data_IF_481995917848
#
_entry.id   IF_481995917848
#
_cell.length_a   1.000
_cell.length_b   1.000
_cell.length_c   1.000
_cell.angle_alpha   90.00
_cell.angle_beta   90.00
_cell.angle_gamma   90.00
#
_symmetry.space_group_name_H-M   'P 1'
#
loop_
_entity.id
_entity.type
_entity.pdbx_description
1 polymer ?
#
# COMPACT_ATOMS: atom_id res chain seq x y z
N UNK A 1 -13.66 -10.23 9.47
CA UNK A 1 -13.09 -9.37 8.10
C UNK A 1 -13.84 -8.49 7.62
N UNK A 2 -12.78 -7.54 7.74
CA UNK A 2 -13.29 -6.40 6.69
C UNK A 2 -12.65 -6.14 5.80
N UNK A 3 -13.17 -4.58 4.76
CA UNK A 3 -12.54 -4.41 3.79
C UNK A 3 -12.09 -3.23 4.12
N UNK A 4 -10.81 -2.89 3.95
CA UNK A 4 -9.98 -1.48 3.59
C UNK A 4 -9.21 -0.93 2.13
N UNK A 5 -8.77 -0.01 2.56
CA UNK A 5 -8.05 0.62 0.92
C UNK A 5 -7.06 0.75 0.95
N UNK A 6 -6.23 0.30 0.03
CA UNK A 6 -4.88 0.86 0.36
C UNK A 6 -4.40 1.67 -0.58
N UNK A 7 -3.86 3.10 -0.45
CA UNK A 7 -2.71 3.63 -1.25
C UNK A 7 -1.69 3.93 -1.30
N UNK A 8 -1.45 3.83 -0.18
CA UNK A 8 0.33 3.63 0.44
C UNK A 8 0.68 2.93 1.59
N UNK A 9 0.04 1.80 1.69
CA UNK A 9 0.04 1.40 2.67
C UNK A 9 -1.11 1.40 3.74
N UNK A 10 -2.05 1.71 3.50
CA UNK A 10 -3.30 2.26 4.58
C UNK A 10 -4.17 0.75 4.56
N UNK A 11 -4.10 -0.20 3.89
CA UNK A 11 -4.34 -1.90 4.45
C UNK A 11 -3.59 -2.39 5.46
N UNK A 12 -1.76 -2.61 4.77
CA UNK A 12 -0.85 -3.23 5.22
C UNK A 12 -0.51 -2.39 6.73
N UNK A 13 -0.45 -1.47 6.75
CA UNK A 13 0.30 -0.57 7.51
C UNK A 13 -1.25 -0.95 8.99
N UNK A 14 -2.20 -0.63 8.75
CA UNK A 14 -3.01 -1.39 9.95
C UNK A 14 -2.66 -2.66 10.28
N UNK A 15 -2.58 -3.57 9.24
CA UNK A 15 -2.44 -4.97 9.69
C UNK A 15 -1.65 -5.23 10.58
N UNK A 16 -0.48 -4.78 10.11
CA UNK A 16 0.93 -4.74 10.90
C UNK A 16 1.19 -4.21 12.05
N UNK A 17 0.17 -2.90 12.65
CA UNK A 17 0.57 -2.86 13.79
C UNK A 17 -0.68 -3.47 15.00
N UNK A 18 -1.80 -3.80 14.70
CA UNK A 18 -2.62 -4.37 14.98
C UNK A 18 -2.48 -5.95 15.36
N UNK A 19 -1.74 -6.65 14.45
CA UNK A 19 -1.11 -7.94 14.34
C UNK A 19 -2.75 -9.01 13.77
N UNK A 20 -3.21 -7.97 12.47
CA UNK A 20 -3.74 -9.05 11.97
C UNK A 20 -3.42 -9.16 10.64
N UNK A 21 -4.27 -9.84 9.31
CA UNK A 21 -3.61 -10.10 8.02
C UNK A 21 -4.14 -9.10 7.11
N UNK A 22 -3.74 -8.63 6.27
CA UNK A 22 -4.47 -7.44 4.84
C UNK A 22 -3.49 -7.55 3.74
N UNK A 23 -4.60 -7.70 2.79
CA UNK A 23 -3.81 -7.57 1.38
C UNK A 23 -4.09 -6.72 0.58
N UNK A 24 -3.92 -6.21 -0.02
CA UNK A 24 -3.32 -5.40 -0.79
C UNK A 24 -3.33 -5.89 -2.16
N UNK A 25 -4.59 -6.68 -3.47
CA UNK A 25 -4.47 -6.98 -4.44
C UNK A 25 -4.00 -6.23 -5.63
N UNK A 26 -3.64 -7.04 -6.79
CA UNK A 26 -3.18 -6.20 -7.76
C UNK A 26 -3.55 -5.11 -8.39
N UNK A 27 -3.00 -4.04 -8.70
CA UNK A 27 -4.47 -2.50 -9.03
C UNK A 27 -5.36 -3.66 -10.29
N UNK A 28 -6.27 -2.96 -10.03
CA UNK A 28 -7.54 -2.97 -10.91
C UNK A 28 -8.30 -4.70 -10.71
N UNK A 29 -7.58 -5.61 -10.41
CA UNK A 29 -8.28 -6.43 -9.56
C UNK A 29 -9.76 -6.35 -8.94
N UNK A 30 -9.75 -5.76 -8.20
CA UNK A 30 -10.71 -5.52 -7.40
C UNK A 30 -11.39 -3.95 -8.30
N UNK A 31 -12.57 -3.91 -8.00
CA UNK A 31 -13.54 -2.57 -9.00
C UNK A 31 -13.53 -1.79 -7.78
N UNK A 32 -12.52 -0.65 -8.25
CA UNK A 32 -13.08 0.64 -7.60
C UNK A 32 -14.37 1.27 -7.58
N UNK A 33 -15.03 1.23 -8.51
CA UNK A 33 -16.71 2.10 -8.38
C UNK A 33 -17.26 1.98 -7.23
N UNK A 34 -17.49 2.95 -6.48
CA UNK A 34 -17.90 3.30 -5.49
C UNK A 34 -16.94 3.67 -4.72
N UNK A 35 -15.64 3.23 -4.73
CA UNK A 35 -15.22 3.62 -3.69
C UNK A 35 -14.62 5.68 -4.08
N UNK A 36 -14.84 6.49 -2.43
CA UNK A 36 -14.58 7.41 -2.76
C UNK A 36 -12.98 7.65 -3.05
N UNK A 37 -12.81 8.19 -4.03
CA UNK A 37 -11.50 7.94 -4.77
C UNK A 37 -10.46 9.34 -3.66
N UNK A 38 -9.40 8.75 -3.58
CA UNK A 38 -8.01 9.55 -2.81
C UNK A 38 -6.90 9.79 -3.79
N UNK A 39 -6.39 8.60 -4.60
CA UNK A 39 -5.37 8.82 -5.85
C UNK A 39 -5.64 7.55 -6.90
N UNK A 40 -6.33 8.06 -7.72
CA UNK A 40 -6.88 6.77 -9.01
C UNK A 40 -5.65 5.75 -9.00
N UNK A 41 -4.62 6.67 -9.53
CA UNK A 41 -3.80 4.93 -9.95
C UNK A 41 -2.61 4.10 -9.12
N UNK A 42 -3.56 4.61 -7.69
CA UNK A 42 -2.74 3.68 -6.94
C UNK A 42 -3.71 2.73 -5.48
N UNK A 43 -4.52 3.35 -5.28
CA UNK A 43 -5.51 2.75 -4.77
C UNK A 43 -6.27 1.81 -4.99
N UNK A 44 -6.50 0.90 -3.78
CA UNK A 44 -6.82 -0.77 -4.16
C UNK A 44 -7.94 -0.99 -3.03
N UNK A 45 -9.28 -1.65 -3.13
CA UNK A 45 -9.65 -2.07 -1.92
C UNK A 45 -8.78 -3.27 -2.02
N UNK A 46 -9.25 -4.15 -0.55
CA UNK A 46 -8.34 -5.09 -0.40
C UNK A 46 -8.63 -5.68 1.12
N UNK A 47 -9.02 -7.35 1.57
CA UNK A 47 -9.44 -7.80 2.71
C UNK A 47 -8.28 -7.50 3.67
N UNK A 48 -9.15 -7.54 4.61
CA UNK A 48 -8.47 -7.65 6.61
C UNK A 48 -9.27 -8.69 6.96
N UNK A 49 -8.47 -9.79 7.33
CA UNK A 49 -9.12 -10.54 8.38
C UNK A 49 -7.94 -11.24 9.49
N UNK A 50 -8.73 -11.97 10.49
CA UNK A 50 -7.28 -12.70 11.22
C UNK A 50 -6.48 -13.62 10.99
N UNK A 51 -6.80 -14.31 9.83
CA UNK A 51 -6.51 -15.40 8.80
C UNK A 51 -5.95 -15.44 7.57
N UNK A 52 -5.03 -16.21 7.23
CA UNK A 52 -4.81 -15.69 5.21
C UNK A 52 -5.94 -16.59 4.92
N UNK A 53 -6.46 -17.36 5.22
CA UNK A 53 -7.38 -18.21 4.64
C UNK A 53 -9.15 -16.86 4.78
N UNK A 54 -9.17 -16.61 5.14
CA UNK A 54 -10.28 -15.49 5.48
C UNK A 54 -10.16 -14.53 4.32
N UNK A 55 -8.76 -14.00 4.67
CA UNK A 55 -8.23 -12.97 3.12
C UNK A 55 -8.70 -13.71 1.93
N UNK A 56 -8.62 -15.10 1.48
CA UNK A 56 -8.19 -15.72 0.38
C UNK A 56 -9.78 -15.58 0.12
N UNK A 57 -10.19 -15.92 1.33
CA UNK A 57 -12.44 -16.19 0.49
C UNK A 57 -12.77 -14.93 0.37
N UNK A 58 -12.13 -14.20 1.31
CA UNK A 58 -13.02 -12.84 0.64
C UNK A 58 -12.48 -11.90 -0.33
N UNK A 59 -11.16 -12.12 -1.00
CA UNK A 59 -10.70 -12.22 -2.01
C UNK A 59 -11.17 -12.51 -3.43
N UNK A 60 -11.79 -13.80 -3.26
CA UNK A 60 -12.54 -14.60 -4.33
C UNK A 60 -13.83 -13.90 -4.59
N UNK A 61 -14.70 -13.44 -3.15
CA UNK A 61 -15.86 -12.57 -3.50
C UNK A 61 -15.24 -11.47 -4.17
N UNK A 62 -14.77 -10.76 -4.08
CA UNK A 62 -14.28 -9.11 -4.52
C UNK A 62 -13.72 -9.24 -6.28
N UNK A 63 -13.42 -9.95 -6.23
CA UNK A 63 -12.39 -10.11 -7.39
C UNK A 63 -13.37 -10.43 -8.84
N UNK A 64 -14.31 -9.76 -8.85
CA UNK A 64 -15.27 -9.75 -10.18
C UNK A 64 -14.71 -8.41 -11.22
N UNK A 65 -14.66 -8.94 -12.57
CA UNK A 65 -14.66 -7.49 -13.91
C UNK A 65 -15.98 -6.72 -13.18
N UNK A 66 -15.52 -5.55 -13.04
CA UNK A 66 -16.69 -4.35 -13.39
C UNK A 66 -16.93 -3.61 -14.68
N UNK A 67 -17.88 -4.02 -15.34
CA UNK A 67 -17.49 -2.74 -16.92
C UNK A 67 -18.21 -1.26 -16.15
N UNK A 68 -18.22 -0.93 -15.19
CA UNK A 68 -18.29 0.48 -14.55
C UNK A 68 -17.23 0.94 -14.19
N UNK A 69 -16.49 0.37 -14.04
CA UNK A 69 -14.42 0.80 -13.65
C UNK A 69 -14.11 0.38 -14.95
N UNK A 70 -13.35 1.50 -16.00
CA UNK A 70 -12.48 0.87 -16.97
C UNK A 70 -10.87 0.62 -16.35
N UNK A 71 -10.79 0.61 -15.42
CA UNK A 71 -9.82 0.06 -14.82
C UNK A 71 -9.72 -1.13 -14.42
N UNK A 72 -11.01 -1.99 -14.41
CA UNK A 72 -10.99 -3.10 -13.78
C UNK A 72 -10.64 -3.95 -14.78
N UNK A 73 -9.78 -5.15 -14.37
CA UNK A 73 -9.02 -6.05 -15.38
C UNK A 73 -9.69 -7.53 -14.96
N UNK A 74 -10.21 -8.55 -16.46
CA UNK A 74 -10.93 -9.08 -15.92
C UNK A 74 -10.00 -10.15 -15.99
N UNK A 75 -9.60 -10.52 -14.35
CA UNK A 75 -8.94 -11.85 -14.04
C UNK A 75 -9.51 -11.90 -12.66
N UNK A 76 -9.96 -13.13 -12.61
CA UNK A 76 -10.66 -13.55 -10.83
C UNK A 76 -9.85 -14.32 -10.08
N UNK A 77 -10.15 -14.45 -8.99
CA UNK A 77 -9.01 -15.18 -8.07
C UNK A 77 -9.72 -16.12 -7.49
N UNK A 78 -9.41 -17.55 -8.11
CA UNK A 78 -10.08 -18.58 -7.69
C UNK A 78 -8.84 -19.64 -6.78
N UNK A 79 -8.48 -19.33 -5.58
CA UNK A 79 -7.62 -19.94 -5.32
C UNK A 79 -7.53 -20.30 -3.70
N UNK A 80 -7.43 -21.79 -3.63
CA UNK A 80 -7.45 -22.25 -2.25
C UNK A 80 -6.06 -22.03 -1.73
N UNK A 81 -5.51 -21.54 -0.96
CA UNK A 81 -4.29 -21.01 0.11
C UNK A 81 -3.43 -22.51 0.09
N UNK A 82 -1.97 -22.59 -0.33
CA UNK A 82 -1.69 -23.96 -0.45
C UNK A 82 -0.27 -23.32 0.51
N UNK A 83 0.19 -24.22 1.36
CA UNK A 83 1.17 -23.87 2.37
C UNK A 83 2.57 -24.88 1.69
N UNK A 84 2.70 -25.36 0.66
CA UNK A 84 3.92 -25.71 0.04
C UNK A 84 4.45 -24.84 -0.67
N UNK A 85 5.41 -24.20 -0.21
CA UNK A 85 6.40 -23.60 -0.70
C UNK A 85 7.80 -23.69 -0.90
N UNK A 86 7.86 -25.22 -1.66
CA UNK A 86 9.37 -26.22 -2.03
C UNK A 86 9.71 -25.51 -2.89
N UNK A 87 11.20 -24.81 -3.08
CA UNK A 87 11.41 -24.35 -3.98
C UNK A 87 11.50 -23.29 -4.46
N UNK A 88 10.19 -22.78 -4.22
CA UNK A 88 9.77 -21.29 -4.27
C UNK A 88 11.26 -19.97 -3.72
N UNK A 89 11.11 -19.03 -4.85
CA UNK A 89 12.54 -18.28 -4.72
C UNK A 89 11.78 -16.72 -4.02
N UNK A 90 12.35 -16.55 -2.54
CA UNK A 90 12.13 -15.44 -1.68
C UNK A 90 13.50 -13.90 -1.79
N UNK A 91 13.06 -13.30 -2.94
CA UNK A 91 14.03 -11.97 -2.62
C UNK A 91 13.99 -11.56 -1.59
N UNK A 92 15.12 -10.93 -0.94
CA UNK A 92 14.32 -9.88 0.00
C UNK A 92 15.42 -8.63 -0.72
N UNK A 93 15.17 -7.13 -0.66
CA UNK A 93 15.71 -6.56 -1.37
C UNK A 93 16.47 -5.79 0.22
N UNK A 94 17.58 -5.75 0.01
CA UNK A 94 18.53 -5.25 0.74
C UNK A 94 18.15 -3.66 1.39
N UNK A 95 17.44 -2.90 0.54
CA UNK A 95 17.00 -1.21 0.65
C UNK A 95 15.65 -1.89 1.65
N UNK A 96 14.81 -2.39 2.04
CA UNK A 96 13.90 -2.94 2.76
C UNK A 96 14.71 -3.30 4.37
N UNK A 97 15.71 -3.47 4.63
CA UNK A 97 16.67 -3.52 5.71
C UNK A 97 17.59 -2.33 6.30
N UNK A 98 17.19 -1.29 5.30
CA UNK A 98 18.25 -0.10 5.16
C UNK A 98 18.06 0.85 6.18
N UNK A 99 18.65 1.86 6.47
CA UNK A 99 18.54 3.23 7.34
C UNK A 99 16.50 3.30 7.95
N UNK A 100 16.41 3.19 9.01
CA UNK A 100 15.14 3.49 9.44
C UNK A 100 14.42 2.40 9.80
N UNK A 101 14.88 1.38 9.79
CA UNK A 101 14.30 0.16 10.37
C UNK A 101 14.88 -0.53 11.27
N UNK A 102 14.10 -0.31 12.72
CA UNK A 102 14.33 -0.81 14.55
C UNK A 102 14.95 -1.84 14.03
N UNK A 103 16.67 -2.19 14.49
CA UNK A 103 17.29 -3.23 14.97
C UNK A 103 16.10 -4.67 14.76
N UNK A 104 15.22 -4.53 16.09
CA UNK A 104 14.50 -5.34 17.08
C UNK A 104 13.11 -5.53 15.83
N UNK A 105 12.58 -4.86 14.88
CA UNK A 105 12.01 -5.48 13.89
C UNK A 105 12.54 -5.89 12.44
N UNK A 106 13.89 -5.48 12.10
CA UNK A 106 14.68 -6.24 11.12
C UNK A 106 14.90 -7.59 11.67
N UNK A 107 15.44 -7.90 12.79
CA UNK A 107 15.54 -9.30 13.29
C UNK A 107 14.26 -10.24 13.45
N UNK A 108 13.18 -9.56 13.88
CA UNK A 108 12.15 -10.48 13.72
C UNK A 108 11.48 -10.82 12.49
N UNK A 109 11.54 -10.02 11.90
CA UNK A 109 11.29 -10.59 9.89
C UNK A 109 12.57 -11.28 9.26
N UNK A 110 13.60 -11.17 9.82
CA UNK A 110 14.68 -12.13 9.43
C UNK A 110 14.25 -13.98 9.48
N UNK A 111 13.79 -13.73 11.04
CA UNK A 111 13.58 -15.21 11.74
C UNK A 111 12.35 -15.66 10.71
N UNK A 112 11.12 -14.76 10.66
CA UNK A 112 10.24 -15.49 9.61
C UNK A 112 10.47 -15.30 8.75
N UNK A 113 11.54 -15.05 7.72
CA UNK A 113 12.04 -15.24 6.51
C UNK A 113 12.70 -16.63 7.08
N UNK A 114 13.54 -16.61 7.92
CA UNK A 114 14.20 -18.21 8.31
C UNK A 114 13.44 -19.40 8.07
N UNK A 115 12.27 -19.00 9.20
CA UNK A 115 10.93 -20.10 8.79
C UNK A 115 10.75 -20.66 7.36
N UNK A 116 10.60 -19.41 6.63
CA UNK A 116 10.16 -20.05 5.08
C UNK A 116 11.51 -20.99 4.31
N UNK A 117 12.19 -20.36 4.76
CA UNK A 117 13.93 -21.10 3.82
C UNK A 117 13.66 -22.48 4.60
N UNK A 118 13.51 -22.66 6.01
CA UNK A 118 13.37 -24.16 6.36
C UNK A 118 12.13 -24.61 6.02
N UNK A 119 11.00 -24.30 5.32
CA UNK A 119 9.96 -24.72 5.06
C UNK A 119 10.00 -25.29 3.76
N UNK A 120 11.80 -25.09 2.85
CA UNK A 120 11.80 -25.15 1.54
C UNK A 120 12.03 -23.90 0.53
N UNK A 121 11.62 -23.11 0.62
CA UNK A 121 12.01 -21.53 0.07
C UNK A 121 13.51 -21.63 -0.07
N UNK A 122 13.77 -20.90 -1.42
CA UNK A 122 15.29 -20.79 -1.00
C UNK A 122 14.73 -18.77 -1.28
N UNK A 123 15.93 -18.13 -0.28
CA UNK A 123 16.45 -16.92 -0.27
C UNK A 123 17.42 -16.40 -0.83
N UNK A 124 17.09 -15.12 -1.33
CA UNK A 124 17.60 -14.38 -2.56
C UNK A 124 18.03 -12.61 -2.39
N UNK A 125 19.14 -12.42 -1.89
CA UNK A 125 19.40 -11.09 -1.59
C UNK A 125 18.99 -10.25 -2.83
N UNK A 126 18.70 -9.43 -3.42
CA UNK A 126 18.52 -8.46 -3.89
C UNK A 126 18.75 -6.91 -3.75
N UNK A 127 18.57 -5.71 -4.78
CA UNK A 127 18.71 -4.65 -4.95
C UNK A 127 17.51 -3.86 -5.49
N UNK A 128 16.79 -2.94 -4.56
CA UNK A 128 16.09 -1.76 -5.30
C UNK A 128 16.36 -0.49 -5.00
N UNK A 129 17.18 -0.28 -6.03
CA UNK A 129 17.59 1.47 -5.99
C UNK A 129 16.86 2.37 -6.23
N UNK A 130 15.56 2.44 -6.37
CA UNK A 130 14.64 2.85 -6.66
C UNK A 130 13.47 3.11 -5.62
N UNK A 131 13.84 2.65 -4.59
CA UNK A 131 13.43 2.94 -2.99
C UNK A 131 14.01 4.10 -3.09
N UNK A 132 15.19 4.79 -3.30
CA UNK A 132 15.67 6.26 -2.69
C UNK A 132 14.28 7.53 -2.96
N UNK A 133 13.91 6.96 -3.99
CA UNK A 133 12.68 8.00 -4.67
C UNK A 133 11.29 7.37 -4.64
N UNK A 134 10.86 6.12 -3.89
CA UNK A 134 9.65 5.94 -4.04
C UNK A 134 8.46 6.50 -3.27
N UNK A 135 8.93 7.47 -1.71
CA UNK A 135 8.56 8.18 -1.05
C UNK A 135 8.44 9.46 -1.81
N UNK A 136 8.95 10.29 -2.05
CA UNK A 136 8.77 11.29 -2.67
C UNK A 136 7.82 11.16 -4.00
N UNK A 137 8.07 9.88 -4.77
CA UNK A 137 7.19 9.96 -6.03
C UNK A 137 5.66 9.43 -5.64
N UNK A 138 5.81 9.07 -4.19
CA UNK A 138 4.20 8.56 -4.26
C UNK A 138 3.35 9.89 -3.50
N UNK A 139 4.30 10.81 -2.95
CA UNK A 139 3.93 11.80 -2.29
C UNK A 139 3.34 12.86 -2.93
N UNK A 140 3.95 12.87 -3.97
CA UNK A 140 3.68 14.09 -5.32
C UNK A 140 2.47 13.77 -6.01
N UNK A 141 2.07 11.93 -6.12
CA UNK A 141 1.34 11.87 -7.23
C UNK A 141 0.15 11.68 -6.57
N UNK A 142 0.40 10.59 -5.44
CA UNK A 142 -1.03 11.38 -4.54
C UNK A 142 -1.58 12.37 -3.95
N UNK A 143 -0.61 13.58 -3.37
CA UNK A 143 -1.34 14.88 -3.52
C UNK A 143 -1.61 15.09 -5.04
N UNK A 144 -1.12 15.06 -6.03
CA UNK A 144 -2.01 15.81 -7.36
C UNK A 144 -2.94 15.38 -7.32
N UNK A 145 -3.27 13.73 -7.56
CA UNK A 145 -3.93 13.20 -7.47
C UNK A 145 -5.88 13.67 -7.27
N UNK A 146 -5.09 13.49 -5.70
CA UNK A 146 -5.71 13.92 -4.32
C UNK A 146 -6.42 15.36 -4.85
N UNK A 147 -5.77 16.49 -5.27
CA UNK A 147 -6.46 17.86 -5.31
C UNK A 147 -7.09 18.34 -6.60
N UNK A 148 -7.11 16.91 -7.47
CA UNK A 148 -8.08 16.67 -8.38
C UNK A 148 -9.68 16.20 -7.98
N UNK A 149 -9.36 14.86 -7.57
CA UNK A 149 -10.29 14.08 -7.09
C UNK A 149 -11.18 14.46 -6.09
N UNK A 150 -11.08 15.52 -5.19
CA UNK A 150 -11.23 16.01 -3.79
C UNK A 150 -12.24 17.29 -4.44
N UNK A 151 -11.75 17.96 -5.80
CA UNK A 151 -12.17 18.94 -6.15
C UNK A 151 -13.42 19.57 -5.85
N UNK A 152 -14.53 17.72 -6.54
CA UNK A 152 -15.84 17.65 -6.43
C UNK A 152 -16.65 17.84 -4.76
N UNK A 153 -15.56 17.73 -3.90
CA UNK A 153 -16.34 18.23 -2.99
C UNK A 153 -16.42 19.80 -2.75
N UNK A 154 -17.73 20.46 -2.86
CA UNK A 154 -18.10 21.67 -3.34
C UNK A 154 -19.43 22.16 -2.34
N UNK A 155 -20.40 21.18 -2.16
CA UNK A 155 -21.29 21.49 -1.22
C UNK A 155 -22.36 21.92 -2.43
N UNK A 156 -22.57 21.73 -3.48
CA UNK A 156 -23.98 21.77 -4.78
C UNK A 156 -24.46 20.61 -4.71
N UNK A 157 -24.04 19.71 -4.90
CA UNK A 157 -24.72 18.22 -4.91
C UNK A 157 -24.59 17.76 -4.15
N UNK A 158 -23.87 17.65 -3.14
CA UNK A 158 -23.89 17.06 -2.33
C UNK A 158 -23.52 16.97 -0.62
N UNK A 159 -23.57 16.32 -0.03
CA UNK A 159 -22.59 16.62 1.60
C UNK A 159 -23.23 17.97 1.82
N UNK A 160 -22.90 18.87 2.89
CA UNK A 160 -22.42 20.00 3.56
C UNK A 160 -23.32 21.06 2.78
N UNK A 161 -24.43 21.74 2.46
CA UNK A 161 -24.59 22.70 1.72
C UNK A 161 -23.60 23.67 1.44
N UNK A 162 -23.00 24.25 0.41
CA UNK A 162 -22.74 25.60 -0.14
C UNK A 162 -23.32 27.08 0.56
N UNK A 163 -23.20 28.20 1.14
CA UNK A 163 -23.95 29.75 1.33
C UNK A 163 -24.54 29.67 -0.06
N UNK A 164 -25.60 30.09 -0.35
CA UNK A 164 -26.34 30.56 -1.29
C UNK A 164 -26.53 31.87 -1.99
N UNK A 165 -25.86 32.39 -0.53
CA UNK A 165 -25.93 34.28 -0.46
C UNK A 165 -24.59 34.62 -0.86
N UNK A 166 -23.95 33.69 -0.66
CA UNK A 166 -22.11 34.34 -1.20
C UNK A 166 -22.16 34.15 -2.58
N UNK A 167 -21.18 34.87 -3.46
CA UNK A 167 -20.99 34.54 -4.42
C UNK A 167 -20.05 33.18 -4.45
N UNK A 168 -20.30 32.49 -5.71
CA UNK A 168 -20.02 31.09 -5.87
C UNK A 168 -18.35 30.93 -5.45
N UNK A 169 -17.60 31.59 -5.87
CA UNK A 169 -16.33 31.24 -5.34
C UNK A 169 -15.91 31.85 -4.10
N UNK A 170 -16.16 32.70 -3.24
CA UNK A 170 -16.45 32.82 -1.58
C UNK A 170 -17.21 31.62 -1.06
N UNK A 171 -18.15 30.56 -1.28
CA UNK A 171 -19.28 29.71 -0.73
C UNK A 171 -18.22 28.59 -1.08
N UNK A 172 -17.59 28.32 -2.36
CA UNK A 172 -16.96 26.83 -2.80
C UNK A 172 -15.51 27.27 -1.27
N UNK A 173 -15.03 27.84 -1.19
CA UNK A 173 -14.27 28.28 -0.52
C UNK A 173 -13.78 28.11 0.83
N UNK A 174 -14.97 28.90 1.31
CA UNK A 174 -15.50 28.56 3.06
C UNK A 174 -15.98 27.16 3.41
N UNK A 175 -16.50 26.43 2.35
CA UNK A 175 -17.78 25.15 2.33
C UNK A 175 -15.96 24.05 2.48
N UNK A 176 -14.64 24.36 1.66
CA UNK A 176 -13.92 23.35 1.75
C UNK A 176 -13.19 24.28 2.57
N UNK A 177 -12.84 25.04 3.35
CA UNK A 177 -11.98 25.71 4.69
C UNK A 177 -12.67 25.09 5.80
N UNK A 178 -14.28 24.87 5.52
CA UNK A 178 -14.77 24.45 7.06
C UNK A 178 -14.94 22.70 6.83
N UNK A 179 -15.23 21.85 5.72
CA UNK A 179 -15.20 20.52 5.63
C UNK A 179 -14.01 19.56 5.63
N UNK A 180 -12.88 20.09 5.05
CA UNK A 180 -11.39 19.52 5.03
C UNK A 180 -10.50 19.99 6.51
N UNK A 181 -10.03 19.04 6.96
CA UNK A 181 -9.56 19.10 8.28
C UNK A 181 -7.81 19.63 7.23
N UNK A 182 -6.83 19.86 8.40
CA UNK A 182 -5.84 20.44 7.95
C UNK A 182 -4.90 19.82 7.24
N UNK A 183 -4.93 18.29 7.61
CA UNK A 183 -3.98 17.52 6.55
C UNK A 183 -4.55 17.11 5.09
N UNK A 184 -5.79 17.30 4.70
CA UNK A 184 -6.33 17.21 3.90
C UNK A 184 -6.44 18.51 3.05
N UNK A 185 -6.15 19.37 3.48
CA UNK A 185 -5.92 20.85 2.93
C UNK A 185 -4.65 20.96 2.28
N UNK A 186 -3.72 20.17 3.36
CA UNK A 186 -2.02 20.43 3.01
C UNK A 186 -1.90 19.65 1.85
N UNK A 187 -2.93 18.50 1.29
CA UNK A 187 -2.53 17.42 0.37
C UNK A 187 -2.90 18.67 -0.79
N UNK A 188 -4.37 18.64 -0.64
CA UNK A 188 -4.97 19.39 -1.86
C UNK A 188 -3.71 20.62 -2.63
N UNK A 189 -3.30 21.82 -1.15
CA UNK A 189 -2.50 22.73 -1.76
C UNK A 189 -1.46 22.39 -2.59
N UNK A 190 -0.68 20.96 -1.88
CA UNK A 190 0.62 20.89 -2.00
C UNK A 190 0.28 19.97 -3.67
N UNK A 191 -0.63 19.16 -4.14
CA UNK A 191 -1.13 18.53 -5.08
C UNK A 191 -1.42 19.58 -6.28
N UNK A 192 -2.01 20.56 -6.26
CA UNK A 192 -2.44 21.38 -7.35
C UNK A 192 -1.00 22.32 -7.43
N UNK A 193 -0.43 22.80 -5.99
CA UNK A 193 0.95 23.50 -6.59
C UNK A 193 1.91 22.68 -7.43
N UNK A 194 1.89 21.08 -7.34
CA UNK A 194 2.82 20.34 -8.04
C UNK A 194 2.52 19.80 -9.73
N UNK A 195 1.00 20.01 -9.71
CA UNK A 195 -0.06 20.58 -11.05
C UNK A 195 0.42 21.75 -11.63
N UNK A 196 0.82 22.98 -11.13
CA UNK A 196 0.50 23.87 -11.95
C UNK A 196 1.60 24.12 -12.83
N UNK A 197 1.27 25.32 -14.39
CA UNK A 197 2.13 25.69 -14.92
C UNK A 197 3.55 26.51 -14.74
N UNK A 198 4.43 25.44 -15.30
CA UNK A 198 6.08 26.06 -14.64
C UNK A 198 6.45 25.09 -14.19
N UNK A 199 5.67 23.83 -12.83
CA UNK A 199 6.11 23.46 -12.17
C UNK A 199 5.51 22.30 -12.14
N UNK A 200 5.01 21.43 -13.14
CA UNK A 200 4.15 20.00 -14.16
C UNK A 200 5.58 19.45 -14.31
N UNK A 201 6.23 20.11 -14.96
CA UNK A 201 7.76 19.07 -15.65
C UNK A 201 8.80 18.65 -14.50
N UNK A 202 8.47 19.93 -13.50
CA UNK A 202 9.52 19.81 -12.16
C UNK A 202 9.00 18.71 -11.31
N UNK A 203 8.01 18.90 -11.29
CA UNK A 203 7.21 17.63 -9.77
C UNK A 203 6.25 16.47 -10.48
N UNK A 204 5.71 16.94 -10.85
CA UNK A 204 4.26 15.53 -11.37
C UNK A 204 5.47 14.91 -12.15
N UNK A 205 5.39 15.17 -13.43
CA UNK A 205 5.96 14.36 -14.31
C UNK A 205 7.27 14.01 -14.01
N UNK A 206 8.44 13.97 -13.04
CA UNK A 206 9.07 13.89 -12.08
C UNK A 206 9.18 12.48 -11.43
N UNK A 207 7.85 12.60 -11.04
CA UNK A 207 7.33 12.00 -9.73
C UNK A 207 7.23 10.36 -10.80
N UNK A 208 6.51 10.95 -12.07
CA UNK A 208 6.03 9.82 -12.83
C UNK A 208 7.73 8.58 -13.07
N UNK A 209 8.18 9.39 -13.76
CA UNK A 209 9.98 8.82 -13.85
C UNK A 209 9.83 8.22 -13.29
N UNK A 210 10.07 8.73 -11.99
CA UNK A 210 10.74 7.99 -10.39
C UNK A 210 9.48 6.74 -10.45
N UNK A 211 8.15 6.82 -10.28
CA UNK A 211 7.63 5.70 -10.47
C UNK A 211 7.21 4.78 -11.11
N UNK A 212 8.13 4.86 -12.77
CA UNK A 212 8.56 3.98 -13.36
C UNK A 212 9.69 3.39 -13.19
N UNK A 213 10.80 4.03 -12.43
CA UNK A 213 11.80 3.30 -12.48
C UNK A 213 11.39 2.64 -10.99
N UNK A 214 10.65 2.76 -10.32
CA UNK A 214 10.01 1.52 -9.14
C UNK A 214 9.71 0.30 -10.30
N UNK A 215 8.64 0.77 -10.63
CA UNK A 215 7.82 -0.60 -11.41
C UNK A 215 9.08 -1.94 -12.32
N UNK A 216 10.03 -0.56 -12.67
CA UNK A 216 11.38 -1.18 -13.24
C UNK A 216 12.07 -2.37 -12.81
N UNK A 217 12.00 -1.55 -11.67
CA UNK A 217 12.98 -2.39 -10.10
C UNK A 217 12.39 -3.85 -9.97
N UNK A 218 10.74 -3.50 -9.97
CA UNK A 218 10.03 -4.62 -9.58
C UNK A 218 9.68 -5.86 -10.80
N UNK A 219 9.90 -5.27 -11.55
CA UNK A 219 9.62 -6.32 -13.43
C UNK A 219 11.01 -7.15 -12.84
N UNK A 220 12.41 -5.97 -13.45
CA UNK A 220 13.59 -6.69 -13.33
C UNK A 220 14.01 -7.70 -12.25
N UNK A 221 13.47 -7.19 -10.77
CA UNK A 221 13.58 -8.44 -10.04
C UNK A 221 12.93 -9.79 -9.38
N UNK A 222 11.49 -9.25 -9.92
CA UNK A 222 10.46 -11.39 -10.42
C UNK A 222 10.86 -11.77 -11.65
N UNK A 223 12.32 -11.30 -12.44
CA UNK A 223 12.75 -12.26 -13.54
C UNK A 223 13.84 -13.56 -12.74
N UNK A 224 14.14 -13.13 -11.29
CA UNK A 224 15.02 -14.34 -10.71
C UNK A 224 14.49 -14.60 -9.49
N UNK A 225 13.28 -14.73 -8.83
CA UNK A 225 12.46 -14.44 -7.50
C UNK A 225 10.94 -14.31 -8.27
N UNK A 226 10.10 -15.48 -7.32
CA UNK A 226 8.51 -15.87 -7.30
C UNK A 226 8.04 -14.80 -6.42
N UNK A 227 8.08 -14.14 -5.17
CA UNK A 227 7.87 -13.10 -4.35
C UNK A 227 9.23 -12.26 -3.58
N UNK A 228 8.86 -11.35 -3.06
CA UNK A 228 9.76 -10.41 -2.53
C UNK A 228 9.10 -10.13 -0.88
N UNK A 229 9.80 -10.36 0.16
CA UNK A 229 9.77 -10.28 1.36
C UNK A 229 10.55 -9.28 2.41
N UNK A 230 9.78 -8.74 3.25
CA UNK A 230 10.72 -7.77 4.02
C UNK A 230 9.42 -7.40 5.10
N UNK A 231 10.28 -6.17 6.07
CA UNK A 231 9.40 -5.49 7.01
C UNK A 231 8.09 -5.07 6.38
N UNK A 232 6.56 -5.24 7.02
CA UNK A 232 5.65 -4.07 6.48
C UNK A 232 5.91 -3.26 6.65
N UNK A 233 6.31 -2.59 8.15
CA UNK A 233 6.56 -1.13 8.42
C UNK A 233 8.04 -1.06 9.29
N UNK A 234 8.85 0.17 9.53
CA UNK A 234 10.19 0.43 9.78
C UNK A 234 10.02 0.04 10.89
N UNK A 235 8.90 0.64 11.86
CA UNK A 235 9.07 0.58 13.89
C UNK A 235 7.34 -0.48 13.79
N UNK A 236 7.03 -0.86 15.43
CA UNK A 236 6.31 -1.42 15.49
C UNK A 236 5.33 0.05 16.25
N UNK A 237 4.05 0.08 16.27
CA UNK A 237 3.22 1.07 16.38
C UNK A 237 3.34 2.46 17.52
N UNK A 238 3.92 3.50 17.34
CA UNK A 238 4.06 4.45 17.93
C UNK A 238 2.95 4.77 18.69
N UNK A 239 2.98 5.74 19.94
CA UNK A 239 2.20 6.10 20.66
C UNK A 239 1.00 7.18 20.17
N UNK A 240 0.00 7.67 20.68
CA UNK A 240 -1.19 8.62 19.96
C UNK A 240 0.15 10.07 20.33
N UNK A 241 -0.13 11.06 19.54
CA UNK A 241 0.84 11.92 19.58
C UNK A 241 2.11 12.11 19.51
N UNK A 242 3.08 10.85 19.56
CA UNK A 242 4.67 10.77 19.68
C UNK A 242 4.93 11.33 18.24
N UNK A 243 4.50 10.76 16.84
CA UNK A 243 4.74 11.56 15.74
C UNK A 243 3.80 12.94 15.45
N UNK A 244 4.42 14.20 15.72
CA UNK A 244 3.64 15.23 15.66
C UNK A 244 4.04 16.36 14.16
N UNK A 245 5.08 15.79 13.51
CA UNK A 245 5.68 16.65 12.41
C UNK A 245 4.98 15.24 11.35
N UNK A 246 4.39 16.08 10.29
CA UNK A 246 3.74 15.02 8.96
C UNK A 246 5.09 14.39 8.22
N UNK A 247 6.53 14.67 8.59
CA UNK A 247 7.72 13.79 7.72
C UNK A 247 7.90 12.65 7.79
N UNK A 248 8.03 12.85 9.73
CA UNK A 248 7.73 11.27 10.14
C UNK A 248 7.10 10.62 10.22
N UNK A 249 5.78 11.15 10.20
CA UNK A 249 4.62 10.56 9.82
C UNK A 249 4.75 9.98 8.13
N UNK A 250 4.93 10.46 7.79
CA UNK A 250 5.25 10.15 6.07
C UNK A 250 6.15 9.09 5.71
N UNK A 251 7.41 9.34 6.39
CA UNK A 251 8.54 8.08 6.55
C UNK A 251 8.12 6.73 7.08
N UNK A 252 6.83 6.49 7.66
CA UNK A 252 6.73 5.27 8.23
C UNK A 252 6.43 4.43 6.95
N UNK A 253 5.71 5.28 5.22
CA UNK A 253 5.05 4.20 4.59
C UNK A 253 6.24 3.82 3.72
N UNK A 254 7.82 4.35 3.93
CA UNK A 254 8.81 3.92 3.20
C UNK A 254 8.48 2.35 2.69
N UNK A 255 8.52 1.42 3.57
CA UNK A 255 8.44 0.03 2.76
C UNK A 255 6.93 -0.49 2.15
N UNK A 256 5.84 0.77 2.11
CA UNK A 256 4.49 0.01 1.77
C UNK A 256 4.24 0.78 0.40
N UNK A 257 5.10 1.97 0.22
CA UNK A 257 4.33 2.42 -1.08
C UNK A 257 5.04 2.03 -2.11
N UNK A 258 6.18 1.73 -2.39
CA UNK A 258 6.62 0.79 -3.92
C UNK A 258 5.87 0.00 -4.25
N UNK A 259 5.06 -0.45 -3.28
CA UNK A 259 4.04 -2.09 -3.75
C UNK A 259 2.79 -0.97 -4.82
N UNK A 260 2.02 0.38 -4.25
CA UNK A 260 1.48 0.97 -5.01
C UNK A 260 2.14 1.61 -6.05
N UNK A 261 3.17 2.49 -5.98
CA UNK A 261 4.16 2.57 -7.17
C UNK A 261 3.77 1.61 -8.47
N UNK A 262 4.24 0.59 -8.09
CA UNK A 262 4.19 -0.75 -8.83
C UNK A 262 3.26 -1.89 -9.41
N UNK A 263 2.19 -1.59 -8.51
CA UNK A 263 0.63 -2.27 -8.86
C UNK A 263 0.54 -3.66 -8.49
N UNK A 264 1.83 -3.23 -7.80
CA UNK A 264 2.01 -5.14 -7.62
C UNK A 264 0.89 -5.75 -6.52
N UNK A 265 0.39 -7.04 -5.75
CA UNK A 265 0.19 -7.26 -4.62
C UNK A 265 0.66 -7.49 -3.37
N UNK A 266 0.28 -7.41 -2.27
CA UNK A 266 1.33 -7.22 -1.09
C UNK A 266 0.17 -7.37 -0.35
N UNK A 267 0.40 -8.68 0.72
CA UNK A 267 -0.19 -8.93 1.68
C UNK A 267 0.99 -8.27 2.80
N UNK A 268 0.27 -8.18 4.42
CA UNK A 268 1.37 -7.86 5.61
C UNK A 268 0.56 -9.03 6.74
N UNK A 269 1.66 -10.27 6.89
CA UNK A 269 0.92 -11.43 8.18
C UNK A 269 1.77 -10.59 9.35
N UNK A 270 1.04 -11.14 10.64
CA UNK A 270 1.45 -10.97 11.59
C UNK A 270 2.94 -11.88 11.85
N UNK A 271 4.49 -11.35 12.42
CA UNK A 271 5.27 -12.23 12.27
C UNK A 271 6.31 -12.32 13.71
N UNK A 272 5.49 -11.80 14.72
CA UNK A 272 6.34 -12.04 15.79
C UNK A 272 6.24 -10.49 16.72
N UNK A 273 7.06 -10.07 17.44
CA UNK A 273 6.83 -8.77 18.15
C UNK A 273 7.63 -8.42 19.26
N UNK A 274 7.68 -6.71 18.84
CA UNK A 274 8.93 -6.20 19.42
C UNK A 274 8.53 -5.32 20.44
N UNK A 275 8.76 -4.49 21.52
CA UNK A 275 8.36 -4.05 22.32
C UNK A 275 7.19 -4.61 23.19
N UNK A 276 6.49 -5.81 22.97
CA UNK A 276 5.64 -6.20 23.55
C UNK A 276 4.32 -5.86 22.12
N UNK A 277 4.60 -5.13 21.39
CA UNK A 277 3.79 -5.15 20.09
C UNK A 277 3.62 -5.67 18.55
N UNK A 278 2.97 -6.04 17.90
CA UNK A 278 2.86 -6.60 16.75
C UNK A 278 4.33 -5.88 15.50
N UNK A 279 4.71 -7.05 14.81
CA UNK A 279 5.77 -6.75 13.72
C UNK A 279 4.96 -7.76 12.81
N UNK A 280 4.90 -6.87 11.82
CA UNK A 280 4.51 -7.56 10.07
C UNK A 280 5.40 -7.87 9.24
N UNK A 281 5.02 -9.05 8.82
CA UNK A 281 5.77 -9.71 7.57
C UNK A 281 5.47 -9.35 5.96
N UNK A 282 6.10 -8.86 5.37
CA UNK A 282 5.32 -8.28 4.34
C UNK A 282 5.85 -8.88 2.63
N UNK A 283 4.87 -9.52 2.08
CA UNK A 283 5.04 -10.66 1.09
C UNK A 283 4.64 -9.97 -0.01
N UNK A 284 5.50 -9.97 -1.54
CA UNK A 284 4.75 -8.83 -2.76
C UNK A 284 5.15 -10.25 -3.70
N UNK A 285 4.26 -9.83 -4.61
CA UNK A 285 4.31 -10.97 -5.73
C UNK A 285 4.17 -10.11 -7.07
N UNK A 286 4.22 -10.52 -8.28
CA UNK A 286 3.78 -9.99 -9.57
C UNK A 286 3.06 -9.83 -9.44
N UNK A 287 2.66 -9.28 -10.68
CA UNK A 287 1.38 -8.45 -11.44
C UNK A 287 0.23 -9.86 -11.34
N UNK A 288 -0.77 -10.40 -10.70
CA UNK A 288 -2.09 -10.65 -10.73
C UNK A 288 -1.64 -12.07 -10.16
N UNK A 289 -0.22 -12.56 -9.47
CA UNK A 289 0.36 -13.67 -8.83
C UNK A 289 -0.34 -13.70 -7.21
N UNK A 290 -1.77 -13.01 -7.31
CA UNK A 290 -1.77 -13.02 -5.59
C UNK A 290 -2.00 -14.10 -5.03
N UNK A 291 -2.52 -15.12 -5.85
CA UNK A 291 -2.23 -16.71 -5.41
C UNK A 291 -0.98 -17.18 -4.71
N UNK A 292 0.11 -16.65 -5.26
CA UNK A 292 1.58 -17.15 -4.80
C UNK A 292 1.79 -16.17 -3.61
N UNK A 293 1.22 -14.75 -3.62
CA UNK A 293 1.37 -14.25 -2.22
C UNK A 293 0.79 -14.81 -1.54
N UNK A 294 -0.71 -15.41 -1.57
CA UNK A 294 -1.06 -16.03 -0.48
C UNK A 294 -0.59 -17.46 0.09
N UNK A 295 -0.23 -18.34 -1.02
CA UNK A 295 0.52 -19.08 -0.48
C UNK A 295 1.49 -19.46 0.63
N UNK A 296 2.25 -18.15 -0.13
CA UNK A 296 3.72 -17.74 1.28
C UNK A 296 2.98 -17.35 2.88
N UNK A 297 2.53 -16.05 2.31
CA UNK A 297 1.71 -16.09 3.96
C UNK A 297 1.14 -17.13 4.53
N UNK A 298 -0.02 -18.60 3.89
CA UNK A 298 -0.45 -19.31 4.55
C UNK A 298 0.83 -20.53 5.57
N UNK A 299 1.93 -20.48 3.75
CA UNK A 299 2.88 -21.07 4.56
C UNK A 299 3.53 -20.82 5.74
N UNK A 300 4.00 -18.95 5.92
CA UNK A 300 4.21 -18.61 6.99
C UNK A 300 3.50 -18.81 8.12
N UNK A 301 1.88 -18.44 8.19
CA UNK A 301 1.08 -18.81 9.18
C UNK A 301 0.68 -19.97 9.90
N UNK A 302 0.91 -21.16 8.87
CA UNK A 302 0.99 -22.92 9.51
C UNK A 302 2.32 -22.92 10.58
N UNK A 303 3.64 -22.11 9.52
CA UNK A 303 4.67 -23.04 10.67
C UNK A 303 4.46 -21.70 11.85
N UNK A 304 3.82 -21.08 12.16
CA UNK A 304 4.01 -19.91 13.17
C UNK A 304 3.39 -20.51 14.53
N UNK A 305 3.89 -20.68 15.69
CA UNK A 305 3.20 -20.80 17.17
C UNK A 305 3.05 -18.98 17.03
N UNK A 306 1.73 -18.63 16.92
CA UNK A 306 1.03 -17.60 17.40
C UNK A 306 0.81 -17.22 18.96
#
# INVERSE_FOLDING_TARGET
MALGTDTGGSIRCPAAFCGIVGHKPTYGRVSRYGLIAYANSLEQIGPMARSVADVSLLLEVLTTHDPRDSTSVSCPYTHTPDPDIRGLKIGVPEEYFGEGVAPRVASVVWDAIALLERKGAEVITCRMPSMAYALAAYYVTCTSEASSNLARFDGVRYGPPADTKLSWHQAFQERRRAGFGPEVRRRIMLGTFALSSGYYGKYYAKAQAARKQVRDDFLRIFRGVDVLCGPTMPTVAFRIGEKTDPLSMYLSDILTVPANLAGVPAISVPCGRSEGLPVGLQIMGPHFRDDQVIDVAAAYEQGAAL
#
